data_IF_530557102517
#
_entry.id   IF_530557102517
#
_cell.length_a   1.000
_cell.length_b   1.000
_cell.length_c   1.000
_cell.angle_alpha   90.00
_cell.angle_beta   90.00
_cell.angle_gamma   90.00
#
_symmetry.space_group_name_H-M   'P 1'
#
loop_
_entity.id
_entity.type
_entity.pdbx_description
1 polymer ?
#
# COMPACT_ATOMS: atom_id res chain seq x y z
N UNK A 1 12.11 -6.54 -14.80
CA UNK A 1 12.27 -6.75 -13.56
C UNK A 1 11.92 -5.97 -12.13
N UNK A 2 11.06 -5.22 -12.07
CA UNK A 2 11.08 -4.96 -10.33
C UNK A 2 10.37 -6.60 -10.49
N UNK A 3 9.16 -7.19 -11.24
CA UNK A 3 8.21 -8.01 -10.88
C UNK A 3 9.20 -9.18 -10.12
N UNK A 4 10.02 -10.35 -10.59
CA UNK A 4 10.68 -11.34 -10.47
C UNK A 4 11.25 -11.29 -9.28
N UNK A 5 11.82 -10.26 -8.73
CA UNK A 5 12.42 -10.10 -7.74
C UNK A 5 11.41 -9.89 -6.23
N UNK A 6 10.47 -9.25 -6.45
CA UNK A 6 9.53 -8.91 -5.29
C UNK A 6 8.59 -10.18 -5.17
N UNK A 7 7.86 -10.68 -6.17
CA UNK A 7 7.85 -12.06 -6.33
C UNK A 7 8.63 -13.34 -5.53
N UNK A 8 9.82 -13.05 -5.63
CA UNK A 8 10.80 -14.88 -5.21
C UNK A 8 10.59 -14.40 -3.43
N UNK A 9 10.44 -13.05 -2.98
CA UNK A 9 10.45 -12.39 -1.57
C UNK A 9 9.37 -13.15 -1.01
N UNK A 10 8.10 -12.95 -1.69
CA UNK A 10 6.80 -13.25 -0.84
C UNK A 10 6.68 -14.61 -1.33
N UNK A 11 7.65 -15.52 -1.57
CA UNK A 11 7.35 -17.23 -1.25
C UNK A 11 8.29 -17.55 -0.11
N UNK A 12 8.93 -16.67 0.80
CA UNK A 12 9.78 -17.19 1.46
C UNK A 12 8.85 -17.26 2.83
N UNK A 13 9.00 -18.79 3.37
CA UNK A 13 8.22 -19.11 4.88
C UNK A 13 8.14 -17.44 5.74
N UNK A 14 9.23 -17.60 6.05
CA UNK A 14 9.50 -16.44 7.33
C UNK A 14 9.27 -14.76 7.14
N UNK A 15 8.96 -14.67 5.41
CA UNK A 15 7.95 -13.37 5.42
C UNK A 15 6.53 -14.05 5.33
N UNK A 16 5.98 -15.03 4.92
CA UNK A 16 4.55 -15.58 4.98
C UNK A 16 4.17 -15.26 6.85
N UNK A 17 5.14 -16.10 7.54
CA UNK A 17 5.25 -16.15 8.54
C UNK A 17 4.89 -14.93 9.38
N UNK A 18 5.80 -13.83 9.12
CA UNK A 18 5.93 -12.34 9.47
C UNK A 18 4.32 -11.50 9.32
N UNK A 19 4.06 -12.25 7.76
CA UNK A 19 2.47 -10.82 7.55
C UNK A 19 1.48 -11.96 8.37
N UNK A 20 1.65 -13.54 8.28
CA UNK A 20 0.71 -13.84 9.09
C UNK A 20 0.40 -13.45 11.00
N UNK A 21 1.83 -13.14 11.39
CA UNK A 21 1.40 -12.18 12.36
C UNK A 21 1.03 -10.89 12.79
N UNK A 22 1.10 -10.62 11.66
CA UNK A 22 -0.06 -8.82 11.85
C UNK A 22 -1.28 -9.02 11.67
N UNK A 23 -1.88 -8.45 12.82
CA UNK A 23 -3.24 -8.56 13.29
C UNK A 23 -4.13 -7.74 13.29
N UNK A 24 -3.20 -6.48 13.70
CA UNK A 24 -3.95 -5.07 14.17
C UNK A 24 -4.29 -4.11 12.32
N UNK A 25 -5.40 -3.99 12.21
CA UNK A 25 -5.70 -2.52 11.52
C UNK A 25 -4.75 -1.25 11.67
N UNK A 26 -4.47 -0.79 10.84
CA UNK A 26 -3.79 0.69 10.59
C UNK A 26 -4.63 1.61 11.34
N UNK A 27 -4.44 2.79 11.66
CA UNK A 27 -5.13 4.12 12.22
C UNK A 27 -6.01 4.31 10.70
N UNK A 28 -5.63 4.81 9.74
CA UNK A 28 -6.39 4.63 8.39
C UNK A 28 -7.19 3.91 8.46
N UNK A 29 -6.97 2.80 8.29
CA UNK A 29 -7.95 1.49 7.41
C UNK A 29 -9.50 1.32 9.35
N UNK A 30 -8.90 1.63 10.19
CA UNK A 30 -10.02 1.73 11.20
C UNK A 30 -11.22 2.90 10.87
N UNK A 31 -10.22 4.33 10.49
CA UNK A 31 -11.13 5.21 10.15
C UNK A 31 -11.65 4.99 8.90
N UNK A 32 -11.20 4.46 7.98
CA UNK A 32 -12.56 3.72 6.72
C UNK A 32 -13.43 3.05 7.24
N UNK A 33 -12.90 1.87 7.69
CA UNK A 33 -14.20 0.96 8.51
C UNK A 33 -15.02 1.68 9.25
N UNK A 34 -14.98 2.45 9.77
CA UNK A 34 -15.98 3.17 10.68
C UNK A 34 -16.66 4.33 9.69
N UNK A 35 -16.40 4.93 9.16
CA UNK A 35 -16.75 5.76 7.51
C UNK A 35 -17.79 5.06 6.99
N UNK A 36 -17.30 3.78 6.64
CA UNK A 36 -18.59 2.95 5.68
C UNK A 36 -18.91 2.25 6.42
N UNK A 37 -19.14 1.63 8.03
CA UNK A 37 -19.19 0.86 8.53
C UNK A 37 -21.27 0.58 8.60
N UNK A 38 -22.05 1.15 8.40
CA UNK A 38 -23.42 1.34 8.20
C UNK A 38 -23.53 0.88 6.74
N UNK A 39 -22.95 0.68 5.81
CA UNK A 39 -22.93 0.73 4.34
C UNK A 39 -22.51 -1.11 3.94
N UNK A 40 -21.19 -1.50 4.78
CA UNK A 40 -21.12 -2.58 4.51
C UNK A 40 -21.53 -3.64 4.91
N UNK A 41 -22.60 -4.26 5.23
CA UNK A 41 -23.62 -5.13 5.47
C UNK A 41 -24.23 -5.61 3.92
N UNK A 42 -24.50 -4.40 3.26
CA UNK A 42 -24.88 -4.92 1.75
C UNK A 42 -23.96 -4.71 0.33
N UNK A 43 -22.48 -4.19 1.03
CA UNK A 43 -21.08 -4.30 0.35
C UNK A 43 -20.75 -5.62 -0.19
N UNK A 44 -20.30 -5.86 -1.89
CA UNK A 44 -19.32 -6.95 -2.31
C UNK A 44 -18.02 -6.11 -1.70
N UNK A 45 -17.36 -6.70 -1.13
CA UNK A 45 -15.75 -6.19 -1.11
C UNK A 45 -14.54 -7.33 -1.85
N UNK A 46 -13.95 -6.55 -2.15
CA UNK A 46 -12.22 -6.73 -2.64
C UNK A 46 -11.45 -6.71 -1.72
N UNK A 47 -11.12 -7.94 -1.10
CA UNK A 47 -9.58 -7.23 -0.50
C UNK A 47 -7.99 -7.75 -1.23
N UNK A 48 -8.13 -7.20 -1.81
CA UNK A 48 -6.57 -7.20 -3.17
C UNK A 48 -5.05 -7.17 -2.22
N UNK A 49 -4.26 -7.41 -3.04
CA UNK A 49 -3.11 -7.75 -2.10
C UNK A 49 -3.35 -8.09 -0.37
N UNK A 50 -4.25 -9.13 -0.26
CA UNK A 50 -4.70 -9.72 0.55
C UNK A 50 -3.83 -10.30 2.33
N UNK A 51 -2.41 -10.08 1.25
CA UNK A 51 -1.55 -11.02 1.82
C UNK A 51 -1.81 -12.25 2.52
N UNK A 52 -1.14 -12.41 4.19
CA UNK A 52 -2.05 -13.18 5.01
C UNK A 52 -2.95 -13.18 5.75
N UNK A 53 -4.05 -12.69 5.49
CA UNK A 53 -5.48 -11.71 5.66
C UNK A 53 -5.70 -10.87 7.43
N UNK A 54 -4.75 -9.90 7.22
CA UNK A 54 -4.81 -8.94 8.12
C UNK A 54 -5.67 -8.10 8.55
N UNK A 55 -6.45 -7.56 7.53
CA UNK A 55 -7.36 -7.30 7.20
C UNK A 55 -8.85 -7.86 7.28
N UNK A 56 -8.67 -8.92 6.74
CA UNK A 56 -10.02 -10.29 6.78
C UNK A 56 -10.47 -10.34 7.65
N UNK A 57 -10.05 -10.31 9.04
CA UNK A 57 -10.41 -10.45 10.46
C UNK A 57 -11.40 -9.34 10.54
N UNK A 58 -11.72 -8.41 10.20
CA UNK A 58 -12.30 -7.04 10.33
C UNK A 58 -13.27 -6.67 9.42
N UNK A 59 -13.10 -7.13 8.54
CA UNK A 59 -13.85 -6.89 6.81
C UNK A 59 -14.80 -8.01 6.79
N UNK A 60 -14.24 -8.90 6.57
CA UNK A 60 -14.93 -10.03 6.62
C UNK A 60 -16.20 -10.20 7.44
N UNK A 61 -15.90 -10.12 8.64
CA UNK A 61 -17.83 -10.47 9.22
C UNK A 61 -18.52 -9.20 8.84
N UNK A 62 -18.13 -8.10 8.14
CA UNK A 62 -18.91 -6.99 8.54
C UNK A 62 -19.67 -7.06 7.24
N UNK A 63 -19.27 -7.33 6.02
CA UNK A 63 -19.46 -7.14 4.67
C UNK A 63 -20.19 -8.31 3.87
N UNK A 64 -21.12 -8.09 3.22
CA UNK A 64 -22.34 -8.87 2.41
C UNK A 64 -21.44 -10.32 1.57
N UNK A 65 -20.88 -9.88 0.88
CA UNK A 65 -20.14 -10.71 0.04
C UNK A 65 -18.21 -10.65 0.32
N UNK A 66 -17.22 -11.36 0.54
CA UNK A 66 -15.69 -10.81 0.30
C UNK A 66 -15.16 -11.90 0.02
N UNK A 67 -14.34 -11.38 -0.96
CA UNK A 67 -13.23 -12.34 -1.60
C UNK A 67 -11.81 -11.19 -1.42
N UNK A 68 -10.97 -12.24 -1.02
CA UNK A 68 -9.42 -12.31 -0.85
C UNK A 68 -9.08 -12.02 -2.03
N UNK A 69 -7.63 -11.59 -2.41
CA UNK A 69 -6.62 -11.99 -3.49
C UNK A 69 -5.46 -11.47 -3.53
N UNK A 70 -4.52 -12.42 -3.37
CA UNK A 70 -3.14 -12.32 -3.64
C UNK A 70 -2.39 -12.95 -4.73
N UNK A 71 -1.45 -12.48 -5.08
CA UNK A 71 -0.43 -12.97 -6.89
C UNK A 71 0.31 -14.07 -6.02
N UNK A 72 0.30 -14.15 -4.78
CA UNK A 72 1.10 -15.50 -3.69
C UNK A 72 0.13 -16.57 -3.46
N UNK A 73 0.44 -17.65 -3.94
CA UNK A 73 0.07 -18.67 -3.44
C UNK A 73 0.05 -19.25 -2.39
N UNK A 74 1.29 -18.97 -1.55
CA UNK A 74 1.58 -19.54 -0.05
C UNK A 74 1.02 -18.42 0.68
N UNK A 75 0.52 -16.83 0.46
CA UNK A 75 -0.74 -16.36 1.27
C UNK A 75 -2.09 -16.83 1.26
N UNK A 76 -1.99 -16.48 -0.18
CA UNK A 76 -3.62 -17.40 -0.11
C UNK A 76 -3.89 -18.77 -0.02
N UNK A 77 -2.79 -19.78 0.28
CA UNK A 77 -2.55 -21.00 1.51
C UNK A 77 -3.08 -20.36 2.66
N UNK A 78 -1.75 -19.92 3.19
CA UNK A 78 -2.03 -19.20 5.14
C UNK A 78 -3.42 -18.19 5.45
N UNK A 79 -4.33 -17.82 4.76
CA UNK A 79 -6.00 -17.41 4.50
C UNK A 79 -6.40 -18.41 4.23
N UNK A 80 -6.50 -19.09 3.39
CA UNK A 80 -7.17 -21.01 3.53
C UNK A 80 -7.80 -21.46 4.66
N UNK A 81 -5.99 -21.51 5.44
CA UNK A 81 -5.87 -22.19 7.02
C UNK A 81 -6.34 -21.17 7.72
N UNK A 82 -6.20 -20.29 7.90
CA UNK A 82 -6.62 -19.02 9.18
C UNK A 82 -8.75 -18.44 8.76
N UNK A 83 -9.02 -19.01 7.42
CA UNK A 83 -10.82 -18.88 6.97
C UNK A 83 -11.06 -19.15 6.58
N UNK A 84 -11.15 -20.51 6.57
CA UNK A 84 -11.45 -21.54 5.74
C UNK A 84 -12.42 -21.53 4.53
N UNK A 85 -13.75 -20.48 5.55
CA UNK A 85 -15.07 -20.42 4.68
C UNK A 85 -15.14 -19.07 4.13
N UNK A 86 -13.80 -18.40 3.64
CA UNK A 86 -14.03 -17.17 2.78
C UNK A 86 -13.34 -17.61 1.36
N UNK A 87 -14.18 -16.72 0.28
CA UNK A 87 -13.04 -16.91 -0.85
C UNK A 87 -11.87 -16.62 -1.23
N UNK A 88 -11.36 -17.19 -1.80
CA UNK A 88 -9.20 -17.09 -2.20
C UNK A 88 -8.90 -17.42 -3.35
N UNK A 89 -8.48 -16.26 -4.09
CA UNK A 89 -8.15 -16.49 -5.30
C UNK A 89 -6.80 -15.93 -5.42
N UNK A 90 -6.14 -16.40 -5.93
CA UNK A 90 -4.19 -16.33 -6.97
C UNK A 90 -4.87 -15.27 -7.98
N UNK A 91 -4.47 -14.43 -7.87
CA UNK A 91 -4.57 -12.90 -9.59
C UNK A 91 -3.60 -12.09 -8.87
N UNK A 92 -3.43 -11.68 -9.62
CA UNK A 92 -2.33 -11.07 -10.21
C UNK A 92 -3.39 -9.82 -10.43
N UNK A 93 -3.01 -8.38 -9.63
CA UNK A 93 -3.95 -7.20 -9.70
C UNK A 93 -3.77 -6.25 -10.58
N UNK A 94 -3.34 -6.84 -11.78
CA UNK A 94 -3.25 -6.24 -13.41
C UNK A 94 -3.78 -6.59 -14.62
N UNK A 95 -4.23 -7.76 -14.06
CA UNK A 95 -5.58 -8.79 -14.76
C UNK A 95 -6.29 -9.42 -13.74
N UNK A 96 -7.76 -8.80 -13.76
CA UNK A 96 -8.81 -9.26 -12.98
C UNK A 96 -10.16 -9.75 -13.61
N UNK A 97 -9.37 -10.43 -14.94
CA UNK A 97 -10.67 -10.98 -16.07
C UNK A 97 -11.34 -11.95 -15.48
N UNK A 98 -11.41 -12.57 -14.29
CA UNK A 98 -12.51 -13.48 -13.65
C UNK A 98 -13.31 -12.50 -13.22
N UNK A 99 -12.99 -11.65 -12.86
CA UNK A 99 -14.10 -10.16 -12.29
C UNK A 99 -15.04 -9.59 -13.28
N UNK A 100 -16.16 -9.73 -13.38
CA UNK A 100 -17.14 -8.87 -13.87
C UNK A 100 -16.73 -7.28 -13.70
N UNK A 101 -17.23 -6.79 -14.95
CA UNK A 101 -17.23 -5.13 -14.32
C UNK A 101 -18.58 -5.01 -13.44
N UNK A 102 -18.37 -3.57 -12.73
CA UNK A 102 -19.64 -3.25 -12.01
C UNK A 102 -19.56 -4.31 -11.11
N UNK A 103 -18.73 -4.64 -10.49
CA UNK A 103 -19.51 -6.21 -9.56
C UNK A 103 -18.95 -5.81 -8.11
N UNK A 104 -17.75 -4.88 -7.90
CA UNK A 104 -17.41 -4.47 -6.29
C UNK A 104 -17.99 -3.27 -5.66
N UNK A 105 -18.45 -3.25 -4.59
CA UNK A 105 -18.96 -1.91 -4.11
C UNK A 105 -17.81 -1.24 -3.75
N UNK A 106 -16.62 -2.01 -2.93
CA UNK A 106 -15.28 -1.66 -1.96
C UNK A 106 -14.22 -2.40 -2.42
N UNK A 107 -13.10 -2.03 -2.82
CA UNK A 107 -12.27 -2.58 -3.38
C UNK A 107 -11.30 -2.01 -2.06
N UNK A 108 -10.82 -2.52 -1.21
CA UNK A 108 -9.25 -2.17 -0.26
C UNK A 108 -7.96 -2.86 -1.01
N UNK A 109 -6.82 -1.97 -1.54
CA UNK A 109 -5.49 -2.30 -1.80
C UNK A 109 -4.58 -1.81 -0.70
N UNK A 110 -4.38 -2.33 0.54
CA UNK A 110 -4.27 -1.89 1.90
C UNK A 110 -2.41 -2.05 1.76
N UNK A 111 -1.67 -1.79 2.86
CA UNK A 111 -0.41 -2.03 3.27
C UNK A 111 0.76 -1.65 2.26
N UNK A 112 0.02 -0.96 1.14
CA UNK A 112 1.35 -0.34 0.06
C UNK A 112 1.46 -1.58 -0.79
N UNK A 113 0.50 -2.43 -0.99
CA UNK A 113 0.44 -3.36 -1.91
C UNK A 113 1.36 -2.98 -3.71
N UNK A 114 0.42 -1.53 -4.09
CA UNK A 114 0.63 -1.28 -5.37
C UNK A 114 1.81 -0.55 -5.71
N UNK A 115 2.89 -0.39 -4.31
CA UNK A 115 4.09 -0.17 -4.56
C UNK A 115 5.01 -1.14 -4.81
N UNK A 116 4.94 -2.47 -4.78
CA UNK A 116 5.47 -3.23 -5.60
C UNK A 116 5.00 -3.35 -7.13
N UNK A 117 4.43 -2.61 -7.82
CA UNK A 117 4.04 -2.89 -9.21
C UNK A 117 5.19 -1.64 -9.80
N UNK A 118 5.28 -2.14 -11.34
CA UNK A 118 6.21 -1.19 -11.49
C UNK A 118 5.49 0.12 -12.21
N UNK A 119 6.05 1.29 -12.08
CA UNK A 119 5.49 3.10 -12.20
C UNK A 119 4.35 2.66 -13.66
N UNK A 120 4.86 1.75 -15.06
CA UNK A 120 3.89 1.68 -15.51
C UNK A 120 2.74 0.61 -15.69
N UNK A 121 2.55 -0.21 -15.44
CA UNK A 121 2.05 -1.55 -15.01
C UNK A 121 1.27 -0.84 -13.48
N UNK A 122 1.09 0.19 -12.66
CA UNK A 122 0.18 1.15 -12.22
C UNK A 122 -1.05 1.21 -12.60
N UNK A 123 -1.19 1.53 -14.18
CA UNK A 123 -1.80 2.03 -14.37
C UNK A 123 -2.78 1.43 -15.00
N UNK A 124 -2.25 0.24 -15.70
CA UNK A 124 -3.52 -1.22 -15.59
C UNK A 124 -3.99 -1.88 -14.27
N UNK A 125 -2.97 -1.62 -13.20
CA UNK A 125 -3.62 -1.71 -11.69
C UNK A 125 -5.53 -1.06 -11.29
N UNK A 126 -4.69 0.43 -11.79
CA UNK A 126 -6.04 1.14 -11.68
C UNK A 126 -7.31 1.24 -12.87
N UNK A 127 -6.77 1.08 -13.71
CA UNK A 127 -7.94 0.66 -14.96
C UNK A 127 -8.69 -0.73 -14.51
N UNK A 128 -8.11 -2.37 -14.32
CA UNK A 128 -8.72 -3.02 -13.34
C UNK A 128 -9.84 -2.72 -12.43
N UNK A 129 -9.60 -1.99 -11.35
CA UNK A 129 -10.14 -1.51 -10.48
C UNK A 129 -11.13 -0.63 -10.43
N UNK A 130 -11.03 0.19 -11.64
CA UNK A 130 -11.54 0.96 -12.21
C UNK A 130 -13.13 0.30 -12.86
N UNK A 131 -12.54 -0.57 -13.47
CA UNK A 131 -13.52 -1.47 -14.44
C UNK A 131 -14.28 -2.64 -13.20
N UNK A 132 -13.60 -3.28 -12.66
CA UNK A 132 -14.55 -3.91 -11.53
C UNK A 132 -15.13 -3.28 -10.54
N UNK A 133 -14.77 -1.67 -10.17
CA UNK A 133 -15.89 -1.35 -8.88
C UNK A 133 -17.09 -0.66 -10.05
N UNK A 134 -18.12 -0.96 -8.61
CA UNK A 134 -18.87 -0.49 -9.23
C UNK A 134 -19.22 1.55 -8.85
N UNK A 135 -19.47 1.61 -9.75
CA UNK A 135 -20.24 3.58 -10.14
C UNK A 135 -20.63 3.06 -8.48
N UNK A 136 -20.04 4.68 -7.79
CA UNK A 136 -20.57 5.43 -6.64
C UNK A 136 -19.84 3.86 -5.49
N UNK A 137 -19.36 3.65 -5.66
CA UNK A 137 -18.88 2.29 -4.58
C UNK A 137 -17.17 3.00 -4.64
N UNK A 138 -16.40 2.23 -3.70
CA UNK A 138 -15.13 2.69 -3.32
C UNK A 138 -14.02 2.18 -3.71
N UNK A 139 -12.65 3.04 -3.89
CA UNK A 139 -11.31 2.04 -3.68
C UNK A 139 -10.79 2.68 -2.59
N UNK A 140 -10.18 1.99 -2.11
CA UNK A 140 -8.90 2.34 -0.87
C UNK A 140 -7.99 1.61 -1.13
N UNK A 141 -6.83 2.70 -1.15
CA UNK A 141 -5.29 2.29 -1.10
C UNK A 141 -4.85 2.82 -0.34
N UNK A 142 -3.20 2.44 0.35
CA UNK A 142 -2.40 2.65 0.71
C UNK A 142 -1.12 3.03 -0.35
N UNK A 143 -0.08 4.00 -0.29
CA UNK A 143 1.36 4.23 -1.07
C UNK A 143 2.19 4.70 -0.11
N UNK A 144 3.53 4.59 -0.42
CA UNK A 144 4.62 5.10 0.34
C UNK A 144 4.56 6.77 -0.38
N UNK A 145 4.91 7.30 0.24
CA UNK A 145 5.19 8.95 0.21
C UNK A 145 6.38 9.22 0.33
N UNK A 146 6.80 9.98 -0.77
CA UNK A 146 8.17 10.29 -0.92
C UNK A 146 8.52 11.46 -0.09
N UNK A 147 7.88 12.54 0.02
CA UNK A 147 8.09 13.47 0.83
C UNK A 147 8.87 12.79 2.83
N UNK A 148 8.41 11.62 3.09
CA UNK A 148 8.00 10.76 3.98
C UNK A 148 9.87 10.09 4.27
N UNK A 149 10.25 9.80 3.23
CA UNK A 149 11.46 8.95 3.14
C UNK A 149 12.51 9.98 2.71
N UNK A 150 12.36 11.01 2.12
CA UNK A 150 13.54 12.40 1.69
C UNK A 150 14.50 12.23 2.79
N UNK A 151 14.04 12.26 4.31
CA UNK A 151 14.56 13.19 4.89
C UNK A 151 15.51 12.00 5.54
N UNK A 152 15.34 10.66 5.52
CA UNK A 152 16.27 9.41 5.46
C UNK A 152 17.76 9.58 4.48
N UNK A 153 17.58 10.21 3.68
CA UNK A 153 19.07 10.31 2.57
C UNK A 153 19.86 11.45 3.12
N UNK A 154 19.26 12.31 3.83
CA UNK A 154 20.07 13.07 4.53
C UNK A 154 20.44 12.95 5.23
N UNK A 155 22.03 12.73 5.38
CA UNK A 155 23.12 11.93 6.26
C UNK A 155 22.96 13.17 7.57
N UNK A 156 22.83 14.41 7.38
CA UNK A 156 23.06 15.35 8.56
C UNK A 156 21.81 15.06 9.38
N UNK A 157 20.47 14.66 8.94
CA UNK A 157 19.73 14.10 10.17
C UNK A 157 19.90 13.06 10.55
N UNK A 158 21.11 12.15 10.74
CA UNK A 158 21.22 11.01 11.22
C UNK A 158 22.11 11.23 12.75
N UNK A 159 22.71 12.59 12.94
CA UNK A 159 23.91 13.03 13.61
C UNK A 159 22.89 13.04 14.70
N UNK A 160 22.95 12.63 16.45
CA UNK A 160 21.95 12.72 17.63
C UNK A 160 23.31 13.53 18.44
N UNK A 161 22.80 13.63 19.49
CA UNK A 161 23.01 14.20 20.60
C UNK A 161 23.94 12.99 21.67
N UNK A 162 23.52 11.83 21.17
CA UNK A 162 23.91 10.67 21.70
C UNK A 162 24.78 9.73 20.60
N UNK A 163 26.11 9.63 20.89
CA UNK A 163 27.56 9.32 20.14
C UNK A 163 26.97 7.37 19.22
N UNK A 164 26.31 6.93 19.94
CA UNK A 164 25.96 5.16 19.54
C UNK A 164 24.97 5.21 18.87
N UNK A 165 24.21 5.72 19.18
CA UNK A 165 22.66 6.45 18.13
C UNK A 165 23.21 7.17 16.71
N UNK A 166 23.40 7.81 16.54
CA UNK A 166 24.51 8.90 15.72
C UNK A 166 25.26 7.43 14.80
N UNK A 167 25.68 6.33 15.36
CA UNK A 167 27.00 5.78 14.51
C UNK A 167 25.70 4.63 13.98
N UNK A 168 25.10 4.47 15.07
CA UNK A 168 23.90 3.21 13.94
C UNK A 168 23.26 4.00 13.09
N UNK A 169 22.48 5.17 13.15
CA UNK A 169 21.94 5.93 11.70
C UNK A 169 22.73 6.29 11.05
N UNK A 170 24.08 6.41 10.94
CA UNK A 170 24.81 6.85 9.61
C UNK A 170 25.24 5.37 9.39
N UNK A 171 25.21 4.15 9.85
CA UNK A 171 25.41 2.50 9.43
C UNK A 171 24.45 2.40 8.60
N UNK A 172 23.16 2.71 9.28
CA UNK A 172 21.84 2.55 8.13
C UNK A 172 21.98 3.35 7.25
N UNK A 173 21.90 4.70 7.06
CA UNK A 173 22.05 5.38 5.84
C UNK A 173 23.34 5.27 4.81
N UNK A 174 24.23 4.69 4.95
CA UNK A 174 25.04 4.62 3.86
C UNK A 174 24.76 2.68 3.70
N UNK A 175 24.30 1.82 4.16
CA UNK A 175 23.58 0.82 3.33
C UNK A 175 22.40 1.26 2.60
N UNK A 176 21.14 2.37 3.37
CA UNK A 176 20.58 2.86 2.43
C UNK A 176 20.95 3.29 1.06
N UNK A 177 22.48 4.53 1.56
CA UNK A 177 23.42 4.71 -0.50
C UNK A 177 23.54 3.82 -0.61
N UNK A 178 24.18 3.13 -0.11
CA UNK A 178 24.93 1.96 -1.36
C UNK A 178 23.69 0.80 -1.94
N UNK A 179 22.64 0.39 -1.56
CA UNK A 179 21.01 -0.21 -2.20
C UNK A 179 20.94 0.60 -2.93
N UNK A 180 20.83 2.29 -3.07
CA UNK A 180 20.27 3.27 -4.01
C UNK A 180 21.18 4.11 -4.20
N UNK A 181 22.75 3.68 -5.38
CA UNK A 181 23.56 4.58 -5.47
C UNK A 181 23.21 5.74 -6.67
N UNK A 182 22.11 5.40 -7.65
CA UNK A 182 21.95 6.71 -8.38
C UNK A 182 20.82 7.51 -7.70
N UNK A 183 20.70 7.24 -6.92
CA UNK A 183 19.57 8.24 -5.82
C UNK A 183 20.24 9.16 -4.99
N UNK A 184 20.14 10.67 -5.22
CA UNK A 184 20.68 11.67 -3.85
C UNK A 184 19.69 12.47 -2.99
N UNK A 185 19.81 12.95 -2.32
CA UNK A 185 19.13 13.62 -1.52
C UNK A 185 18.55 15.07 -2.72
N UNK A 186 19.45 15.38 -3.61
CA UNK A 186 18.72 16.63 -4.25
C UNK A 186 18.08 16.11 -5.29
N UNK A 187 18.21 14.92 -5.78
CA UNK A 187 17.51 14.22 -6.87
C UNK A 187 15.80 14.42 -6.29
N UNK A 188 16.22 13.41 -4.95
CA UNK A 188 14.60 13.70 -4.45
C UNK A 188 13.98 14.49 -4.31
N UNK A 189 14.32 15.57 -3.73
CA UNK A 189 13.26 16.78 -3.90
C UNK A 189 12.63 17.35 -4.77
N UNK A 190 13.26 17.29 -6.11
CA UNK A 190 12.60 17.64 -7.41
C UNK A 190 12.02 16.48 -7.76
N UNK A 191 12.07 15.17 -7.60
CA UNK A 191 11.46 13.85 -8.23
C UNK A 191 10.11 13.66 -7.54
N UNK A 192 9.46 13.63 -8.36
CA UNK A 192 7.64 12.96 -8.40
C UNK A 192 7.56 12.21 -7.68
N UNK A 193 7.89 10.73 -8.22
CA UNK A 193 8.41 10.04 -7.84
C UNK A 193 10.25 9.08 -7.89
N UNK A 194 10.40 8.04 -6.88
CA UNK A 194 11.62 7.17 -7.45
C UNK A 194 11.27 5.62 -6.74
N UNK A 195 12.26 4.84 -6.87
CA UNK A 195 12.22 3.47 -7.32
C UNK A 195 13.06 3.58 -5.58
N UNK A 196 13.08 3.02 -4.58
CA UNK A 196 13.66 3.00 -3.36
C UNK A 196 13.67 1.79 -3.52
N UNK A 197 15.01 0.82 -2.58
CA UNK A 197 14.97 0.14 -1.63
C UNK A 197 15.62 0.47 -0.54
N UNK A 198 14.33 0.04 0.99
CA UNK A 198 14.47 0.62 2.21
C UNK A 198 14.56 -0.65 3.23
N UNK A 199 14.41 -0.40 4.44
CA UNK A 199 15.08 -1.04 5.37
C UNK A 199 14.08 -2.07 5.58
N UNK A 200 12.55 -1.99 5.60
CA UNK A 200 11.63 -2.88 5.47
C UNK A 200 11.95 -3.82 4.17
N UNK A 201 11.95 -5.43 4.55
CA UNK A 201 12.85 -6.39 3.91
C UNK A 201 14.03 -6.40 3.83
N UNK A 202 15.09 -5.78 4.75
CA UNK A 202 15.96 -5.87 4.78
C UNK A 202 16.68 -5.24 3.20
N UNK A 203 16.10 -4.38 2.40
CA UNK A 203 16.78 -3.30 1.44
C UNK A 203 16.59 -4.36 0.12
N UNK A 204 15.98 -5.86 0.14
CA UNK A 204 15.58 -7.03 -0.76
C UNK A 204 14.38 -6.29 -2.00
N UNK A 205 13.64 -5.81 -1.24
CA UNK A 205 12.59 -4.94 -1.99
C UNK A 205 12.32 -3.51 -2.63
N UNK A 206 12.08 -3.96 -4.07
CA UNK A 206 11.94 -2.21 -4.59
C UNK A 206 10.47 -1.81 -4.41
N UNK A 207 10.23 -0.54 -3.57
CA UNK A 207 9.29 0.31 -3.62
C UNK A 207 9.24 1.45 -4.26
N UNK A 208 7.49 1.73 -4.63
CA UNK A 208 7.68 3.02 -5.29
C UNK A 208 6.89 3.70 -4.49
N UNK A 209 7.61 4.71 -4.60
CA UNK A 209 7.22 6.26 -3.26
C UNK A 209 7.04 7.38 -4.67
N UNK A 210 5.76 7.80 -4.25
CA UNK A 210 5.18 9.14 -5.20
C UNK A 210 5.11 10.19 -4.27
N UNK A 211 5.49 11.53 -4.55
CA UNK A 211 4.87 12.67 -3.88
C UNK A 211 2.68 12.15 -4.04
N UNK A 212 2.41 13.08 -2.52
CA UNK A 212 1.41 12.79 -2.58
C UNK A 212 0.59 13.44 -3.95
N UNK A 213 1.40 14.68 -4.71
CA UNK A 213 0.83 15.27 -5.94
C UNK A 213 0.99 14.13 -6.97
N UNK A 214 1.66 13.51 -6.99
CA UNK A 214 1.54 12.60 -7.91
C UNK A 214 0.69 11.40 -8.33
N UNK A 215 1.19 10.94 -6.97
CA UNK A 215 -0.51 10.05 -6.41
C UNK A 215 -1.44 10.28 -6.64
N UNK A 216 -1.90 11.28 -6.43
CA UNK A 216 -3.56 12.34 -6.62
C UNK A 216 -3.22 12.58 -8.10
N UNK A 217 -2.57 12.77 -9.39
CA UNK A 217 -2.42 12.70 -10.34
C UNK A 217 -3.16 11.38 -11.18
N UNK A 218 -2.01 10.24 -10.48
CA UNK A 218 -2.61 9.35 -11.23
C UNK A 218 -4.21 8.80 -10.95
N UNK A 219 -4.51 8.75 -9.60
CA UNK A 219 -5.69 8.51 -8.86
C UNK A 219 -7.00 9.34 -10.14
N UNK A 220 -6.74 10.56 -10.24
CA UNK A 220 -7.82 11.38 -10.71
C UNK A 220 -8.20 11.24 -12.45
N UNK A 221 -7.24 9.89 -12.86
CA UNK A 221 -7.80 9.88 -13.90
C UNK A 221 -8.39 8.35 -13.91
N UNK A 222 -8.61 7.74 -12.91
CA UNK A 222 -9.75 6.92 -13.16
C UNK A 222 -11.24 7.28 -11.69
N UNK A 223 -10.53 7.67 -10.79
CA UNK A 223 -11.37 8.07 -9.26
C UNK A 223 -12.00 9.33 -9.38
N UNK A 224 -12.74 9.21 -8.40
CA UNK A 224 -13.24 10.61 -7.98
C UNK A 224 -12.95 11.28 -6.44
N UNK A 225 -13.59 12.47 -6.20
CA UNK A 225 -13.86 12.29 -4.10
C UNK A 225 -12.57 11.82 -3.75
N UNK A 226 -11.14 12.23 -3.81
CA UNK A 226 -10.29 11.38 -3.16
C UNK A 226 -10.41 12.20 -1.74
N UNK A 227 -10.13 11.19 -1.08
CA UNK A 227 -9.41 11.52 0.25
C UNK A 227 -8.64 11.00 1.03
N UNK A 228 -7.46 11.56 1.60
CA UNK A 228 -6.10 11.44 2.20
C UNK A 228 -6.03 11.23 3.48
N UNK A 229 -5.94 10.10 3.88
CA UNK A 229 -5.53 10.07 5.40
C UNK A 229 -4.52 9.36 6.04
N UNK A 230 -3.90 10.14 7.02
CA UNK A 230 -2.43 9.93 7.76
C UNK A 230 -2.33 8.01 8.31
N UNK A 231 -1.78 7.50 7.63
CA UNK A 231 -1.50 6.01 8.38
C UNK A 231 -1.18 6.19 9.60
N UNK A 232 -0.18 7.33 10.37
CA UNK A 232 -0.41 6.81 11.88
C UNK A 232 -1.16 7.27 12.78
N UNK A 233 -1.97 8.37 12.08
CA UNK A 233 -3.22 9.18 13.16
C UNK A 233 -4.57 8.61 12.74
N UNK A 234 -4.48 8.41 11.20
CA UNK A 234 -5.75 7.96 10.87
C UNK A 234 -6.80 9.01 10.42
N UNK A 235 -6.14 10.13 10.57
CA UNK A 235 -6.84 11.46 10.35
C UNK A 235 -6.73 12.07 9.19
N UNK A 236 -7.80 12.39 8.24
CA UNK A 236 -8.34 12.94 7.18
C UNK A 236 -7.49 14.65 6.92
N UNK A 237 -6.63 14.18 5.90
CA UNK A 237 -5.26 15.44 5.82
C UNK A 237 -6.36 16.24 4.70
N UNK A 238 -6.71 17.36 4.84
CA UNK A 238 -7.90 18.14 4.20
C UNK A 238 -7.40 19.38 3.63
N UNK A 239 -6.25 20.04 3.81
CA UNK A 239 -5.67 21.45 3.01
C UNK A 239 -4.42 20.80 2.65
N UNK A 240 -3.71 21.27 1.19
CA UNK A 240 -2.81 21.34 0.26
C UNK A 240 -1.18 21.60 1.43
N UNK A 241 -1.73 22.88 2.03
CA UNK A 241 -0.82 23.16 2.70
C UNK A 241 -0.29 21.78 3.85
N UNK A 242 -1.02 21.22 4.71
CA UNK A 242 -0.79 19.91 5.72
C UNK A 242 -0.12 18.73 4.92
N UNK A 243 -1.14 18.94 3.25
CA UNK A 243 -0.47 17.19 2.79
C UNK A 243 1.16 17.83 2.03
N UNK A 244 1.80 18.71 1.78
CA UNK A 244 2.74 19.46 1.13
C UNK A 244 3.98 19.05 2.34
N UNK A 245 3.18 19.45 3.63
CA UNK A 245 4.26 19.37 4.77
C UNK A 245 4.40 18.42 5.10
N UNK A 246 3.49 17.20 5.14
CA UNK A 246 3.14 15.52 5.88
C UNK A 246 4.84 14.92 5.37
N UNK A 247 5.52 14.56 6.64
CA UNK A 247 6.42 13.26 6.19
C UNK A 247 5.92 11.90 6.93
N UNK A 248 4.75 11.33 6.80
CA UNK A 248 4.40 10.20 6.67
C UNK A 248 5.19 9.35 6.30
N UNK A 249 5.46 8.31 6.31
CA UNK A 249 5.95 7.17 5.73
C UNK A 249 5.06 6.82 4.26
N UNK A 250 3.56 6.72 4.63
CA UNK A 250 2.59 6.47 3.66
C UNK A 250 1.58 6.61 3.77
N UNK A 251 0.74 7.19 2.86
CA UNK A 251 -0.83 7.74 3.03
C UNK A 251 -1.69 6.29 2.71
N UNK A 252 -2.92 6.66 2.51
CA UNK A 252 -4.29 6.09 2.61
C UNK A 252 -5.05 7.07 1.65
N UNK A 253 -5.31 6.78 0.62
CA UNK A 253 -6.22 7.32 -0.41
C UNK A 253 -7.70 6.19 -0.54
N UNK A 254 -8.78 7.27 0.13
CA UNK A 254 -10.07 6.56 -0.16
C UNK A 254 -10.65 7.47 -1.69
N UNK A 255 -10.63 6.78 -2.75
CA UNK A 255 -11.90 7.34 -3.41
C UNK A 255 -13.39 6.97 -3.74
N UNK A 256 -13.87 7.74 -4.83
CA UNK A 256 -15.41 7.14 -5.55
C UNK A 256 -15.28 6.62 -6.82
N UNK A 257 -15.16 5.54 -7.11
CA UNK A 257 -15.03 4.68 -8.73
C UNK A 257 -16.24 5.62 -9.15
N UNK A 258 -16.38 6.51 -10.55
CA UNK A 258 -17.01 7.08 -11.43
C UNK A 258 -17.86 6.02 -12.08
#
# INVERSE_FOLDING_TARGET
MIKDKNQQTYKDPSIVGYYAQLTALQPAEKTILTLLQERLSTMKMLDLGVGAGRTTKYFAPLVGEYIGVDYSAEMIAACRQKFPHLVWQVADARNLEQFADNYFDFILFSFNGIDYISPADRFLVLEEISRIGKAGGYFCLSSHNLQGIIPEFDWKKKISLNPFSSYVNLLIWVILRACNPSLSYEQLLTADYAIIRDEPHNFRLQNYYATPKEQLRQLRSYFQEIKIYSWKTGQEIKSEQELNTNLDHWLYYLCVIP
#
